data_IF_616732433233
#
_entry.id   IF_616732433233
#
_cell.length_a   1.000
_cell.length_b   1.000
_cell.length_c   1.000
_cell.angle_alpha   90.00
_cell.angle_beta   90.00
_cell.angle_gamma   90.00
#
_symmetry.space_group_name_H-M   'P 1'
#
loop_
_entity.id
_entity.type
_entity.pdbx_description
1 polymer ?
#
# COMPACT_ATOMS: atom_id res chain seq x y z
N UNK A 1 5.24 -3.90 -30.24
CA UNK A 1 6.20 -3.19 -29.59
C UNK A 1 6.65 -3.47 -28.02
N UNK A 2 7.63 -3.96 -27.85
CA UNK A 2 7.83 -4.51 -26.68
C UNK A 2 8.19 -3.66 -25.44
N UNK A 3 7.54 -3.58 -24.05
CA UNK A 3 7.70 -2.16 -23.43
C UNK A 3 8.29 -3.28 -22.62
N UNK A 4 10.11 -3.06 -22.95
CA UNK A 4 11.19 -3.57 -21.90
C UNK A 4 12.33 -2.44 -21.90
N UNK A 5 11.84 -1.27 -22.87
CA UNK A 5 13.16 -0.25 -22.72
C UNK A 5 12.94 0.78 -21.98
N UNK A 6 14.09 0.90 -21.06
CA UNK A 6 14.19 1.76 -19.93
C UNK A 6 14.11 1.81 -18.78
N UNK A 7 14.18 0.63 -18.31
CA UNK A 7 14.76 0.31 -16.91
C UNK A 7 16.10 1.07 -15.93
N UNK A 8 16.20 2.19 -16.61
CA UNK A 8 17.39 2.46 -16.51
C UNK A 8 17.70 3.76 -15.78
N UNK A 9 16.66 4.99 -16.10
CA UNK A 9 16.14 5.96 -15.55
C UNK A 9 14.91 6.07 -14.40
N UNK A 10 14.25 5.58 -14.57
CA UNK A 10 12.79 5.41 -13.59
C UNK A 10 13.43 4.77 -12.69
N UNK A 11 13.90 5.00 -11.56
CA UNK A 11 14.08 4.76 -10.17
C UNK A 11 12.92 5.71 -9.36
N UNK A 12 11.70 5.04 -9.45
CA UNK A 12 10.43 5.16 -8.52
C UNK A 12 10.85 5.30 -7.07
N UNK A 13 10.77 6.34 -6.20
CA UNK A 13 10.90 6.37 -4.88
C UNK A 13 9.51 5.31 -3.91
N UNK A 14 10.03 4.80 -3.73
CA UNK A 14 8.96 3.62 -2.69
C UNK A 14 8.16 4.88 -1.53
N UNK A 15 7.33 4.13 -1.00
CA UNK A 15 6.66 5.01 0.25
C UNK A 15 5.94 6.46 0.27
N UNK A 16 6.03 6.90 -1.26
CA UNK A 16 5.69 8.63 -1.71
C UNK A 16 6.71 9.36 -1.20
N UNK A 17 8.10 8.86 -1.09
CA UNK A 17 8.99 9.56 -0.44
C UNK A 17 9.41 10.80 -0.96
N UNK A 18 9.43 10.68 -2.68
CA UNK A 18 9.08 11.97 -3.37
C UNK A 18 8.33 13.02 -3.52
N UNK A 19 7.07 12.61 -2.91
CA UNK A 19 6.01 13.28 -2.77
C UNK A 19 5.89 14.07 -1.47
N UNK A 20 6.46 13.20 -0.33
CA UNK A 20 6.50 13.72 0.92
C UNK A 20 7.45 15.20 1.36
N UNK A 21 8.13 15.74 0.10
CA UNK A 21 9.02 16.39 0.16
C UNK A 21 8.27 18.08 -0.84
N UNK A 22 6.83 17.61 -1.24
CA UNK A 22 6.42 18.31 -1.95
C UNK A 22 5.96 19.91 -1.07
N UNK A 23 6.14 21.14 -0.98
CA UNK A 23 5.83 22.11 -0.44
C UNK A 23 4.62 22.38 -0.01
N UNK A 24 3.70 21.92 -0.19
CA UNK A 24 2.09 22.21 -0.38
C UNK A 24 0.87 21.15 -0.74
N UNK A 25 0.22 21.13 -0.18
CA UNK A 25 -0.85 19.73 0.09
C UNK A 25 -1.41 19.60 -1.18
N UNK A 26 -1.62 20.37 -1.93
CA UNK A 26 -2.16 20.52 -3.77
C UNK A 26 -1.18 19.61 -4.52
N UNK A 27 0.02 20.21 -4.15
CA UNK A 27 1.49 19.30 -4.83
C UNK A 27 1.76 18.21 -4.79
N UNK A 28 1.28 18.08 -3.34
CA UNK A 28 1.25 16.30 -2.85
C UNK A 28 0.42 15.70 -3.14
N UNK A 29 -0.95 15.88 -3.31
CA UNK A 29 -2.27 15.42 -3.81
C UNK A 29 -1.75 14.54 -5.48
N UNK A 30 -1.17 15.69 -6.47
CA UNK A 30 -0.83 16.14 -7.50
C UNK A 30 0.30 15.28 -7.98
N UNK A 31 0.88 14.90 -6.73
CA UNK A 31 2.63 13.60 -7.30
C UNK A 31 2.51 12.73 -6.35
N UNK A 32 1.03 12.05 -6.29
CA UNK A 32 0.70 10.62 -5.84
C UNK A 32 0.95 9.79 -6.70
N UNK A 33 1.88 8.73 -6.61
CA UNK A 33 2.15 7.94 -7.76
C UNK A 33 1.92 6.28 -7.42
N UNK A 34 1.39 5.79 -8.04
CA UNK A 34 0.59 4.19 -7.88
C UNK A 34 1.85 3.10 -8.20
N UNK A 35 2.94 3.16 -9.03
CA UNK A 35 4.10 2.83 -9.12
C UNK A 35 5.15 2.61 -8.14
N UNK A 36 4.81 3.25 -6.88
CA UNK A 36 5.75 3.63 -5.65
C UNK A 36 4.99 2.81 -4.73
N UNK A 37 5.74 1.46 -4.24
CA UNK A 37 5.43 0.56 -3.58
C UNK A 37 5.11 1.30 -2.08
N UNK A 38 4.37 0.58 -1.34
CA UNK A 38 4.12 1.38 0.03
C UNK A 38 5.41 0.12 0.91
N UNK A 39 5.54 0.56 2.39
CA UNK A 39 6.28 -0.05 3.37
C UNK A 39 5.75 -1.57 3.64
N UNK A 40 6.45 -2.89 4.02
CA UNK A 40 5.52 -4.05 4.67
C UNK A 40 5.04 -3.86 5.41
N UNK A 41 5.32 -2.75 6.38
CA UNK A 41 4.40 -3.02 7.73
C UNK A 41 3.14 -2.05 7.75
N UNK A 42 2.05 -2.81 7.72
CA UNK A 42 0.85 -1.59 8.00
C UNK A 42 0.59 -1.15 9.53
N UNK A 43 0.59 0.12 9.92
CA UNK A 43 0.67 1.20 11.27
C UNK A 43 -0.51 1.28 11.71
N UNK A 44 -1.61 0.84 10.45
CA UNK A 44 -3.46 0.56 11.13
C UNK A 44 -3.54 -0.84 11.22
N UNK A 45 -4.39 -1.08 12.54
CA UNK A 45 -5.32 -2.05 12.82
C UNK A 45 -5.82 -2.12 12.03
N UNK A 46 -6.14 -3.52 11.58
CA UNK A 46 -7.43 -3.79 10.80
C UNK A 46 -8.50 -4.92 11.94
N UNK A 47 -10.05 -4.18 12.11
CA UNK A 47 -10.89 -4.96 12.59
C UNK A 47 -11.90 -5.64 12.03
N UNK A 48 -11.76 -6.54 12.34
CA UNK A 48 -12.86 -7.64 11.83
C UNK A 48 -14.39 -7.66 12.61
N UNK A 49 -15.66 -7.75 12.05
CA UNK A 49 -16.60 -8.30 12.92
C UNK A 49 -16.94 -9.66 12.01
N UNK A 50 -16.48 -11.04 12.39
CA UNK A 50 -16.77 -12.21 12.63
C UNK A 50 -18.22 -12.96 12.52
N UNK A 51 -18.93 -13.25 10.93
CA UNK A 51 -19.85 -13.48 10.80
C UNK A 51 -19.69 -14.72 10.43
N UNK A 52 -20.90 -15.89 10.13
CA UNK A 52 -20.98 -17.36 10.24
C UNK A 52 -20.26 -17.70 8.42
N UNK A 53 -20.24 -16.48 7.70
CA UNK A 53 -19.57 -15.98 6.40
C UNK A 53 -18.16 -16.48 6.06
N UNK A 54 -16.90 -16.27 7.28
CA UNK A 54 -15.89 -16.65 7.02
C UNK A 54 -15.45 -17.99 7.81
N UNK A 55 -15.78 -18.80 8.79
CA UNK A 55 -15.42 -19.34 9.57
C UNK A 55 -15.69 -21.06 8.75
N UNK A 56 -14.13 -21.14 8.78
CA UNK A 56 -13.33 -22.04 7.92
C UNK A 56 -13.22 -23.86 9.04
N UNK A 57 -13.26 -23.35 10.07
CA UNK A 57 -13.20 -24.10 10.93
C UNK A 57 -14.06 -23.79 11.94
N UNK A 58 -14.88 -25.12 13.07
CA UNK A 58 -15.55 -24.95 14.44
C UNK A 58 -14.91 -25.80 15.05
N UNK A 59 -13.22 -25.44 15.21
CA UNK A 59 -12.60 -26.47 16.02
C UNK A 59 -11.39 -25.41 16.62
N UNK A 60 -11.12 -25.14 17.91
CA UNK A 60 -10.49 -24.13 18.73
C UNK A 60 -10.78 -22.22 18.55
N UNK A 61 -11.35 -22.13 19.41
CA UNK A 61 -11.14 -21.08 20.68
C UNK A 61 -10.72 -19.54 20.48
N UNK A 62 -11.61 -18.87 20.68
CA UNK A 62 -11.34 -17.50 21.04
C UNK A 62 -10.20 -16.37 20.00
N UNK A 63 -11.18 -15.36 18.75
CA UNK A 63 -11.08 -14.22 19.00
C UNK A 63 -10.97 -13.47 20.48
N UNK A 64 -9.61 -13.14 21.11
CA UNK A 64 -9.65 -11.94 21.95
C UNK A 64 -8.03 -11.51 21.12
#
# INVERSE_FOLDING_TARGET
MSPHSEVGTAFIYTQQLHVAMADNFLEYMCRLDIDSAPITTCNTGIICTIDHQECPCSHRKLCI
#
